data_IF_161952255818
#
_entry.id   IF_161952255818
#
_cell.length_a   1.000
_cell.length_b   1.000
_cell.length_c   1.000
_cell.angle_alpha   90.00
_cell.angle_beta   90.00
_cell.angle_gamma   90.00
#
_symmetry.space_group_name_H-M   'P 1'
#
loop_
_entity.id
_entity.type
_entity.pdbx_description
1 polymer ?
#
# COMPACT_ATOMS: atom_id res chain seq x y z
N UNK A 1 -6.97 -9.09 5.72
CA UNK A 1 -5.89 -9.05 6.10
C UNK A 1 -5.15 -7.58 6.20
N UNK A 2 -5.64 -6.45 5.80
CA UNK A 2 -5.15 -5.47 5.86
C UNK A 2 -5.45 -4.70 6.83
N UNK A 3 -6.73 -4.93 7.28
CA UNK A 3 -7.76 -4.41 8.73
C UNK A 3 -6.54 -5.03 9.65
N UNK A 4 -6.24 -6.53 9.91
CA UNK A 4 -5.48 -7.43 10.65
C UNK A 4 -4.27 -6.77 10.93
N UNK A 5 -3.79 -6.16 9.87
CA UNK A 5 -2.51 -5.66 9.78
C UNK A 5 -2.25 -4.11 9.93
N UNK A 6 -3.03 -3.46 10.00
CA UNK A 6 -3.31 -1.76 10.29
C UNK A 6 -3.62 -2.02 12.07
N UNK A 7 -4.15 -3.21 12.27
CA UNK A 7 -4.72 -3.19 13.83
C UNK A 7 -3.28 -3.57 14.37
N UNK A 8 -3.11 -4.26 14.27
CA UNK A 8 -1.89 -4.95 14.88
C UNK A 8 -0.74 -3.99 15.06
N UNK A 9 -0.44 -3.30 14.03
CA UNK A 9 0.43 -1.79 13.70
C UNK A 9 0.20 -0.80 14.79
N UNK A 10 -1.07 -0.69 14.94
CA UNK A 10 -1.87 0.29 15.53
C UNK A 10 -1.25 -0.17 17.15
N UNK A 11 -1.68 -1.26 17.66
CA UNK A 11 -1.92 -1.66 19.05
C UNK A 11 -0.30 -1.52 19.52
N UNK A 12 0.95 -2.19 18.19
CA UNK A 12 1.98 -2.08 18.42
C UNK A 12 2.76 -0.83 19.27
N UNK A 13 2.23 0.11 18.44
CA UNK A 13 2.56 1.80 18.15
C UNK A 13 2.38 2.41 19.03
N UNK A 14 0.81 2.28 19.79
CA UNK A 14 0.40 2.73 20.72
C UNK A 14 0.70 2.11 22.19
N UNK A 15 1.19 0.74 22.46
CA UNK A 15 0.84 0.43 23.51
C UNK A 15 0.05 0.18 24.08
N UNK A 16 -0.96 0.22 23.50
CA UNK A 16 -2.66 -0.15 23.92
C UNK A 16 -3.43 -0.73 23.21
N UNK A 17 -4.04 -1.80 24.11
CA UNK A 17 -4.94 -2.63 22.81
C UNK A 17 -6.32 -2.84 23.28
N UNK A 18 -6.51 -1.78 24.49
CA UNK A 18 -8.20 -1.10 24.39
C UNK A 18 -8.81 -0.54 23.82
N UNK A 19 -8.20 -0.33 22.33
CA UNK A 19 -8.95 0.28 20.93
C UNK A 19 -9.76 -0.96 20.80
N UNK A 20 -9.23 -1.91 20.51
CA UNK A 20 -10.32 -2.90 19.78
C UNK A 20 -11.44 -3.45 20.27
N UNK A 21 -11.65 -3.34 21.53
CA UNK A 21 -12.68 -3.30 22.41
C UNK A 21 -13.92 -1.99 21.95
N UNK A 22 -13.47 -1.12 21.61
CA UNK A 22 -14.26 -0.06 21.03
C UNK A 22 -14.63 -0.43 19.53
N UNK A 23 -14.29 -1.40 18.82
CA UNK A 23 -14.63 -1.45 17.24
C UNK A 23 -15.94 -2.82 17.13
N UNK A 24 -16.19 -3.10 18.75
CA UNK A 24 -17.28 -4.22 18.91
C UNK A 24 -17.47 -5.05 17.95
N UNK A 25 -16.01 -5.91 18.05
CA UNK A 25 -15.50 -6.49 17.30
C UNK A 25 -16.38 -8.31 17.01
N UNK A 26 -16.98 -8.15 18.34
CA UNK A 26 -17.97 -9.74 18.25
C UNK A 26 -18.93 -9.00 17.87
N UNK A 27 -19.75 -8.06 17.75
CA UNK A 27 -20.90 -7.86 16.46
C UNK A 27 -20.61 -7.45 15.00
N UNK A 28 -19.38 -7.25 14.86
CA UNK A 28 -18.46 -6.93 13.42
C UNK A 28 -18.56 -8.72 13.10
N UNK A 29 -18.18 -9.73 13.91
CA UNK A 29 -17.89 -11.28 13.44
C UNK A 29 -19.64 -11.75 13.26
N UNK A 30 -20.27 -11.28 13.79
CA UNK A 30 -21.36 -12.02 14.19
C UNK A 30 -22.13 -11.65 12.82
N UNK A 31 -22.13 -10.20 12.21
CA UNK A 31 -22.64 -9.99 11.30
C UNK A 31 -21.93 -10.39 9.70
N UNK A 32 -20.40 -10.31 10.09
CA UNK A 32 -19.46 -11.46 8.68
C UNK A 32 -19.83 -12.48 8.54
N UNK A 33 -19.99 -13.69 9.76
CA UNK A 33 -20.36 -14.37 9.82
C UNK A 33 -22.01 -14.63 9.26
N UNK A 34 -23.17 -14.00 10.10
CA UNK A 34 -24.14 -14.00 9.38
C UNK A 34 -24.34 -13.59 7.48
N UNK A 35 -23.64 -12.92 6.99
CA UNK A 35 -23.34 -12.40 5.42
C UNK A 35 -22.62 -13.93 4.69
N UNK A 36 -21.40 -14.29 5.54
CA UNK A 36 -20.32 -15.08 4.50
C UNK A 36 -20.90 -16.89 4.86
N UNK A 37 -21.61 -17.01 6.15
CA UNK A 37 -21.49 -18.65 6.22
C UNK A 37 -22.34 -18.90 5.67
N UNK A 38 -23.94 -18.08 4.94
CA UNK A 38 -24.51 -19.14 4.33
C UNK A 38 -24.57 -19.67 2.91
N UNK A 39 -23.74 -18.22 1.95
CA UNK A 39 -23.33 -18.61 0.87
C UNK A 39 -21.83 -19.77 1.36
N UNK A 40 -21.29 -19.47 2.31
CA UNK A 40 -19.56 -20.61 2.36
C UNK A 40 -20.71 -22.52 2.27
N UNK A 41 -21.87 -22.15 3.88
CA UNK A 41 -22.30 -23.53 3.60
C UNK A 41 -22.34 -24.28 2.08
N UNK A 42 -23.69 -23.35 1.92
CA UNK A 42 -24.07 -24.06 0.44
C UNK A 42 -23.10 -24.31 -0.70
N UNK A 43 -22.64 -23.30 -0.55
CA UNK A 43 -21.54 -23.96 -1.89
C UNK A 43 -20.43 -24.41 -1.49
N UNK A 44 -20.01 -25.31 -0.28
CA UNK A 44 -19.97 -26.13 0.50
C UNK A 44 -20.22 -27.61 0.32
N UNK A 45 -22.10 -27.19 -0.02
CA UNK A 45 -22.84 -28.52 0.21
C UNK A 45 -22.79 -29.14 -1.56
N UNK A 46 -22.47 -28.11 -2.07
CA UNK A 46 -23.22 -27.82 -3.55
C UNK A 46 -21.97 -28.62 -4.30
N UNK A 47 -20.81 -28.72 -3.90
CA UNK A 47 -19.35 -29.05 -4.22
C UNK A 47 -18.69 -30.11 -3.09
N UNK A 48 -19.66 -30.75 -2.77
CA UNK A 48 -18.94 -31.78 -1.45
C UNK A 48 -17.90 -31.68 -1.25
N UNK A 49 -16.98 -29.85 -0.81
CA UNK A 49 -16.02 -29.64 -0.10
C UNK A 49 -15.06 -29.21 -1.20
N UNK A 50 -15.13 -29.57 -2.37
CA UNK A 50 -14.09 -29.88 -3.45
C UNK A 50 -14.04 -28.20 -3.62
N UNK A 51 -15.03 -27.33 -3.73
CA UNK A 51 -14.78 -25.40 -3.76
C UNK A 51 -13.23 -25.04 -2.69
N UNK A 52 -14.03 -25.31 -1.09
CA UNK A 52 -13.00 -24.96 0.06
C UNK A 52 -11.44 -25.66 -0.14
N UNK A 53 -11.38 -26.95 -0.55
CA UNK A 53 -10.08 -26.96 -0.99
C UNK A 53 -9.34 -26.49 -2.06
N UNK A 54 -9.93 -26.56 -2.95
CA UNK A 54 -9.46 -25.71 -4.45
C UNK A 54 -8.93 -24.11 -3.95
N UNK A 55 -9.96 -23.33 -3.30
CA UNK A 55 -9.29 -22.00 -3.25
C UNK A 55 -8.62 -21.74 -2.17
N UNK A 56 -8.28 -23.08 -1.01
CA UNK A 56 -7.42 -22.84 0.27
C UNK A 56 -5.93 -23.34 -0.19
N UNK A 57 -5.67 -24.18 -0.91
CA UNK A 57 -4.87 -25.34 -1.04
C UNK A 57 -4.25 -24.96 -2.62
N UNK A 58 -5.32 -25.00 -3.81
CA UNK A 58 -5.21 -24.62 -4.95
C UNK A 58 -4.44 -23.07 -5.30
N UNK A 59 -5.78 -22.12 -4.69
CA UNK A 59 -4.92 -20.75 -4.75
C UNK A 59 -4.26 -20.28 -3.85
N UNK A 60 -4.57 -20.29 -2.30
CA UNK A 60 -4.36 -19.28 -1.38
C UNK A 60 -2.65 -19.45 -0.98
N UNK A 61 -2.73 -20.95 -0.65
CA UNK A 61 -1.56 -22.15 -0.12
C UNK A 61 -0.38 -21.66 -1.68
N UNK A 62 -0.57 -22.26 -2.65
CA UNK A 62 0.15 -22.09 -3.52
C UNK A 62 0.46 -20.55 -4.11
N UNK A 63 -0.15 -19.36 -4.12
CA UNK A 63 0.27 -18.30 -4.34
C UNK A 63 1.34 -17.60 -3.01
N UNK A 64 1.03 -17.99 -2.00
CA UNK A 64 2.02 -17.70 -1.14
C UNK A 64 3.24 -18.57 -0.85
N UNK A 65 3.21 -20.02 -1.40
CA UNK A 65 4.38 -20.76 -1.00
C UNK A 65 5.30 -20.70 -2.73
N UNK A 66 4.74 -20.31 -3.42
CA UNK A 66 5.48 -20.64 -5.09
C UNK A 66 4.71 -19.15 -6.09
N UNK A 67 5.37 -18.80 -7.03
CA UNK A 67 5.35 -17.74 -7.81
C UNK A 67 4.33 -18.56 -9.02
N UNK A 68 2.87 -18.36 -9.17
CA UNK A 68 2.35 -19.00 -9.57
C UNK A 68 1.45 -18.45 -11.06
N UNK A 69 1.29 -19.10 -12.04
CA UNK A 69 1.11 -18.56 -13.63
C UNK A 69 2.10 -17.44 -13.94
N UNK A 70 3.29 -17.77 -13.98
CA UNK A 70 4.30 -17.13 -14.42
C UNK A 70 4.43 -15.75 -13.80
N UNK A 71 3.62 -15.06 -12.66
CA UNK A 71 3.76 -13.89 -12.05
C UNK A 71 4.47 -14.25 -10.66
N UNK A 72 5.98 -15.31 -10.84
CA UNK A 72 6.67 -15.20 -9.70
C UNK A 72 7.22 -14.21 -10.18
N UNK A 73 7.71 -12.95 -9.46
CA UNK A 73 8.50 -11.82 -9.22
C UNK A 73 9.64 -11.54 -7.17
N UNK A 74 10.65 -11.58 -7.41
CA UNK A 74 11.74 -11.75 -5.94
C UNK A 74 10.93 -10.29 -5.17
N UNK A 75 11.41 -9.97 -3.60
CA UNK A 75 11.43 -9.35 -3.19
C UNK A 75 11.37 -7.79 -3.81
N UNK A 76 10.87 -6.52 -3.69
CA UNK A 76 11.19 -5.29 -4.04
C UNK A 76 10.72 -4.93 -4.95
N UNK A 77 9.91 -5.47 -6.00
CA UNK A 77 9.04 -5.76 -7.43
C UNK A 77 8.28 -4.81 -6.80
N UNK A 78 7.48 -4.71 -5.98
CA UNK A 78 6.41 -3.33 -5.47
C UNK A 78 7.04 -2.29 -5.47
N UNK A 79 8.44 -2.34 -4.63
CA UNK A 79 8.78 -0.64 -4.50
C UNK A 79 9.53 -0.28 -5.93
N UNK A 80 10.12 -1.14 -6.54
CA UNK A 80 10.44 -0.84 -8.19
C UNK A 80 9.11 -0.13 -8.76
N UNK A 81 7.91 -0.75 -8.77
CA UNK A 81 6.52 -0.63 -9.64
C UNK A 81 5.55 0.68 -9.15
N UNK A 82 5.91 0.81 -7.73
CA UNK A 82 5.76 2.12 -7.17
C UNK A 82 5.77 3.69 -7.61
N UNK A 83 7.12 3.36 -8.79
CA UNK A 83 7.05 4.58 -9.20
C UNK A 83 6.24 4.88 -10.11
N UNK A 84 5.92 3.70 -11.17
CA UNK A 84 4.72 3.48 -12.20
C UNK A 84 3.15 3.75 -11.63
N UNK A 85 2.68 2.62 -11.04
CA UNK A 85 1.53 2.58 -9.79
C UNK A 85 1.26 3.81 -9.52
N UNK A 86 1.70 4.46 -8.85
CA UNK A 86 1.46 6.28 -8.01
C UNK A 86 1.81 7.45 -9.02
N UNK A 87 2.19 6.98 -10.48
CA UNK A 87 2.19 8.26 -11.06
C UNK A 87 1.02 9.26 -11.23
N UNK A 88 1.21 10.42 -11.53
CA UNK A 88 2.58 11.24 -11.24
C UNK A 88 3.05 11.39 -9.73
N UNK A 89 2.26 11.10 -8.92
CA UNK A 89 2.37 11.26 -7.20
C UNK A 89 3.19 10.90 -6.69
N UNK A 90 3.99 9.59 -7.40
CA UNK A 90 5.26 8.73 -6.93
C UNK A 90 6.00 9.72 -7.18
N UNK A 91 6.51 11.41 -7.81
CA UNK A 91 7.39 11.96 -7.47
C UNK A 91 7.73 13.36 -6.11
N UNK A 92 6.57 12.80 -5.72
CA UNK A 92 6.34 13.08 -4.17
C UNK A 92 7.39 12.51 -3.16
N UNK A 93 7.58 11.03 -3.61
CA UNK A 93 8.33 10.11 -2.76
C UNK A 93 9.45 10.55 -2.06
N UNK A 94 10.02 11.18 -2.78
CA UNK A 94 11.62 11.49 -2.14
C UNK A 94 11.00 12.46 -0.84
N UNK A 95 10.11 13.44 -1.58
CA UNK A 95 9.61 14.71 -0.38
C UNK A 95 8.95 14.16 0.89
N UNK A 96 8.60 13.26 0.40
CA UNK A 96 7.85 12.57 1.50
C UNK A 96 8.02 11.82 2.39
N UNK A 97 9.92 11.25 2.07
CA UNK A 97 10.29 10.86 2.93
C UNK A 97 11.16 11.01 3.58
N UNK A 98 11.43 12.67 3.06
CA UNK A 98 11.95 13.82 4.15
C UNK A 98 11.26 14.14 4.77
N UNK A 99 9.61 14.42 5.08
CA UNK A 99 8.86 14.91 6.08
C UNK A 99 8.40 13.55 6.86
N UNK A 100 9.20 12.69 6.75
CA UNK A 100 8.67 11.18 7.55
C UNK A 100 8.81 11.28 9.45
N UNK A 101 10.03 12.40 9.57
CA UNK A 101 9.80 12.78 11.01
C UNK A 101 8.78 13.38 11.47
N UNK A 102 8.13 14.33 11.17
CA UNK A 102 7.42 15.20 10.93
C UNK A 102 5.71 14.71 11.11
N UNK A 103 5.71 13.42 9.63
CA UNK A 103 4.36 13.01 9.19
C UNK A 103 3.97 12.46 10.63
N UNK A 104 5.72 11.55 11.34
CA UNK A 104 4.78 10.98 12.64
C UNK A 104 4.95 11.39 13.98
N UNK A 105 4.99 12.52 13.81
CA UNK A 105 4.21 13.31 14.99
C UNK A 105 2.52 13.83 15.20
N UNK A 106 2.21 13.34 13.67
CA UNK A 106 0.54 13.43 13.68
C UNK A 106 -0.11 11.82 14.12
N UNK A 107 -0.99 11.61 14.68
CA UNK A 107 -2.01 10.66 15.00
C UNK A 107 -2.18 10.04 13.12
N UNK A 108 -3.05 11.03 12.37
CA UNK A 108 -3.41 10.85 11.14
C UNK A 108 -2.57 10.13 10.44
N UNK A 109 -1.15 10.45 10.26
CA UNK A 109 -0.29 9.89 9.49
C UNK A 109 0.69 8.56 10.00
N UNK A 110 0.27 8.46 11.61
CA UNK A 110 0.90 7.22 12.03
C UNK A 110 -0.49 5.79 11.88
N UNK A 111 -1.50 6.56 11.49
CA UNK A 111 -2.84 5.64 11.65
C UNK A 111 -2.67 4.94 9.61
N UNK A 112 -2.42 6.21 9.09
CA UNK A 112 -1.73 5.73 7.45
C UNK A 112 -0.75 5.08 6.98
N UNK A 113 0.15 4.93 8.04
CA UNK A 113 1.74 4.39 8.08
C UNK A 113 1.21 3.43 8.25
N UNK A 114 0.38 3.15 9.15
CA UNK A 114 0.01 1.39 9.57
C UNK A 114 -0.78 0.93 8.77
N UNK A 115 -1.53 1.27 8.07
CA UNK A 115 -2.50 0.96 7.31
C UNK A 115 -1.15 0.53 5.80
N UNK A 116 -0.58 0.93 5.30
CA UNK A 116 0.60 1.02 4.72
C UNK A 116 1.43 0.40 4.51
N UNK A 117 2.12 0.08 5.80
CA UNK A 117 3.71 -0.27 5.44
C UNK A 117 3.46 -1.61 5.89
N UNK A 118 2.61 -1.89 7.18
CA UNK A 118 2.63 -4.08 7.39
C UNK A 118 2.06 -4.67 6.05
N UNK A 119 1.18 -4.18 5.35
CA UNK A 119 0.27 -4.77 4.35
C UNK A 119 1.02 -4.89 3.08
N UNK A 120 2.43 -3.50 2.70
CA UNK A 120 3.09 -3.74 2.00
C UNK A 120 4.42 -4.68 2.13
N UNK A 121 4.69 -4.68 3.27
CA UNK A 121 5.96 -5.33 3.33
C UNK A 121 5.13 -6.82 3.29
N UNK A 122 4.16 -7.32 3.56
CA UNK A 122 2.97 -8.20 3.65
C UNK A 122 3.26 -8.80 1.99
N UNK A 123 2.92 -7.97 0.88
CA UNK A 123 2.14 -8.55 -0.23
C UNK A 123 3.94 -8.56 -0.95
N UNK A 124 5.37 -7.95 -0.34
CA UNK A 124 6.50 -8.12 -1.06
C UNK A 124 7.22 -9.10 -0.63
N UNK A 125 6.38 -9.98 0.19
CA UNK A 125 7.01 -11.35 0.56
C UNK A 125 6.41 -12.48 0.15
N UNK A 126 4.94 -12.16 -0.66
CA UNK A 126 4.30 -12.76 -0.78
C UNK A 126 5.00 -13.37 -3.22
N UNK A 127 5.37 -14.21 -2.86
CA UNK A 127 5.81 -14.67 -4.04
C UNK A 127 5.19 -14.31 -5.71
N UNK A 128 3.95 -14.76 -5.60
CA UNK A 128 2.99 -14.09 -6.50
C UNK A 128 2.97 -12.51 -6.84
N UNK A 129 3.11 -11.91 -7.68
CA UNK A 129 3.11 -10.41 -8.18
C UNK A 129 1.86 -10.24 -9.04
N UNK A 130 1.02 -9.51 -8.18
CA UNK A 130 -0.37 -8.83 -9.22
C UNK A 130 0.40 -7.45 -9.17
N UNK A 131 -0.32 -6.99 -10.24
CA UNK A 131 -0.06 -5.11 -9.99
C UNK A 131 -1.41 -4.77 -9.33
N UNK A 132 -2.43 -5.20 -9.13
CA UNK A 132 -3.24 -4.76 -8.28
C UNK A 132 -3.23 -5.09 -6.60
N UNK A 133 -2.25 -6.09 -6.36
CA UNK A 133 -2.23 -6.49 -4.83
C UNK A 133 -2.00 -4.90 -4.18
N UNK A 134 -1.06 -3.66 -4.86
CA UNK A 134 -0.70 -2.49 -3.90
C UNK A 134 -1.97 -2.17 -3.72
N UNK A 135 -3.39 -1.84 -4.52
CA UNK A 135 -4.44 -1.00 -4.50
C UNK A 135 -4.99 -0.82 -3.71
N UNK A 136 -5.66 -2.10 -3.02
CA UNK A 136 -6.13 -1.52 -0.95
C UNK A 136 -5.18 -0.07 -0.48
N UNK A 137 -3.81 0.39 -0.22
CA UNK A 137 -3.85 0.98 -0.13
C UNK A 137 -2.72 2.49 -0.61
N UNK A 138 -3.26 2.05 -1.72
CA UNK A 138 -2.90 3.13 -3.00
C UNK A 138 -3.82 4.89 -1.77
N UNK A 139 -4.89 4.72 -1.65
CA UNK A 139 -5.44 5.72 -0.81
C UNK A 139 -5.20 6.46 0.47
N UNK A 140 -4.27 5.51 1.11
CA UNK A 140 -3.58 5.88 2.02
C UNK A 140 -2.38 6.90 1.94
N UNK A 141 -1.25 6.18 0.59
CA UNK A 141 -0.29 6.59 0.50
C UNK A 141 -0.21 7.93 -0.49
N UNK A 142 -1.68 8.22 -1.09
CA UNK A 142 -2.23 9.32 -2.28
C UNK A 142 -1.77 10.37 -1.02
N UNK A 143 -2.88 10.26 0.43
CA UNK A 143 -2.76 10.81 1.56
C UNK A 143 -1.54 11.46 2.43
N UNK A 144 -1.27 10.61 2.27
CA UNK A 144 0.46 10.36 3.00
C UNK A 144 1.29 11.86 2.16
N UNK A 145 1.28 11.07 0.72
CA UNK A 145 1.87 12.13 -0.14
C UNK A 145 1.58 13.55 0.01
N UNK A 146 0.43 13.89 -0.57
CA UNK A 146 -0.30 15.31 -0.28
C UNK A 146 -0.24 16.15 1.00
N UNK A 147 -0.20 14.73 2.35
CA UNK A 147 0.01 15.67 3.43
C UNK A 147 2.03 16.22 3.70
N UNK A 148 2.51 15.05 3.18
CA UNK A 148 4.33 15.32 3.18
C UNK A 148 4.28 17.05 2.39
N UNK A 149 3.40 17.07 1.04
CA UNK A 149 3.99 18.76 0.02
C UNK A 149 3.40 19.85 0.93
N UNK A 150 2.09 19.58 2.38
CA UNK A 150 1.59 20.93 2.65
C UNK A 150 2.27 20.87 3.92
N UNK A 151 3.29 19.97 4.33
CA UNK A 151 3.73 20.16 5.46
C UNK A 151 5.24 21.57 5.55
N UNK A 152 4.88 22.14 6.32
CA UNK A 152 6.06 23.33 5.81
C UNK A 152 7.63 22.99 6.32
N UNK A 153 8.29 23.26 5.15
CA UNK A 153 9.53 22.95 4.80
C UNK A 153 10.72 23.36 6.03
N UNK A 154 10.08 24.50 6.92
CA UNK A 154 10.48 24.66 7.76
C UNK A 154 11.03 23.29 8.59
N UNK A 155 10.07 22.17 8.80
CA UNK A 155 10.28 20.74 9.49
C UNK A 155 11.54 20.22 8.94
N UNK A 156 12.01 20.66 7.60
CA UNK A 156 13.45 19.77 7.38
C UNK A 156 14.79 20.30 7.94
N UNK A 157 14.25 21.86 8.82
CA UNK A 157 15.63 22.35 9.33
C UNK A 157 15.90 21.15 10.61
N UNK A 158 14.97 20.89 11.02
CA UNK A 158 15.31 19.91 12.17
C UNK A 158 15.91 18.62 12.17
N UNK A 159 15.79 17.97 10.87
CA UNK A 159 15.67 16.99 10.31
C UNK A 159 17.06 15.93 9.51
N UNK A 160 18.18 17.21 9.95
CA UNK A 160 19.71 16.78 9.57
C UNK A 160 20.31 17.33 8.21
N UNK A 161 18.98 17.20 7.11
CA UNK A 161 20.12 17.62 5.92
C UNK A 161 20.50 18.65 5.29
N UNK A 162 21.71 19.07 4.87
CA UNK A 162 21.86 19.84 4.27
C UNK A 162 21.29 21.19 3.43
N UNK A 163 20.94 22.15 3.82
CA UNK A 163 20.22 23.35 3.15
C UNK A 163 20.30 23.24 1.45
N UNK A 164 21.78 22.62 0.91
CA UNK A 164 21.83 22.51 -0.06
C UNK A 164 21.10 20.86 -0.98
N UNK A 165 21.18 19.90 -0.36
CA UNK A 165 20.86 19.08 -0.43
C UNK A 165 19.33 18.63 -0.76
N UNK A 166 18.41 19.83 0.01
CA UNK A 166 17.51 20.32 0.11
C UNK A 166 16.50 20.88 -1.24
N UNK A 167 17.75 21.73 -1.21
CA UNK A 167 16.97 22.49 -2.54
C UNK A 167 17.90 22.11 -3.85
N UNK A 168 18.35 20.79 -3.65
CA UNK A 168 18.68 19.75 -5.13
C UNK A 168 17.24 19.20 -5.25
N UNK A 169 16.80 18.40 -4.05
CA UNK A 169 15.38 17.35 -3.92
C UNK A 169 14.70 18.34 -4.24
N UNK A 170 14.15 19.27 -3.80
CA UNK A 170 13.08 20.40 -4.10
C UNK A 170 13.05 20.57 -5.81
N UNK A 171 14.04 21.06 -6.37
CA UNK A 171 14.50 21.40 -7.55
C UNK A 171 14.03 19.97 -8.86
N UNK A 172 14.95 18.76 -7.83
CA UNK A 172 14.80 17.71 -8.86
C UNK A 172 13.93 16.76 -8.89
N UNK A 173 12.67 16.99 -8.10
CA UNK A 173 11.42 16.62 -8.29
C UNK A 173 10.04 17.37 -8.56
N UNK A 174 10.54 18.83 -8.79
CA UNK A 174 9.85 19.56 -9.77
C UNK A 174 10.18 19.65 -11.27
N UNK A 175 11.86 20.07 -11.75
CA UNK A 175 12.09 19.78 -12.52
C UNK A 175 11.63 18.33 -13.53
N UNK A 176 11.95 17.32 -12.68
CA UNK A 176 11.45 15.10 -13.04
C UNK A 176 10.09 15.60 -13.32
N UNK A 177 8.87 16.17 -12.42
CA UNK A 177 7.52 16.39 -12.89
C UNK A 177 7.35 16.76 -14.37
N UNK A 178 7.94 18.14 -14.53
CA UNK A 178 7.63 19.13 -15.24
C UNK A 178 8.62 18.24 -17.08
N UNK A 179 9.14 17.61 -16.57
CA UNK A 179 10.12 16.82 -17.78
C UNK A 179 8.90 15.35 -18.28
N UNK A 180 8.55 15.03 -16.89
CA UNK A 180 7.84 13.85 -17.27
C UNK A 180 6.42 13.17 -17.77
N UNK A 181 5.91 14.92 -17.35
CA UNK A 181 4.47 14.68 -17.78
C UNK A 181 4.53 14.53 -19.58
N UNK A 182 4.95 15.81 -20.36
CA UNK A 182 5.55 16.17 -21.71
C UNK A 182 5.83 14.92 -22.06
N UNK A 183 6.90 13.96 -21.52
CA UNK A 183 7.13 12.29 -21.75
C UNK A 183 6.52 11.39 -22.16
N UNK A 184 5.40 11.77 -21.20
CA UNK A 184 4.35 10.12 -20.85
C UNK A 184 3.39 10.73 -21.86
N UNK A 185 2.63 11.73 -22.07
CA UNK A 185 1.97 12.29 -23.40
C UNK A 185 2.71 12.01 -24.64
N UNK A 186 3.94 12.12 -25.11
CA UNK A 186 4.39 11.93 -26.12
C UNK A 186 4.61 10.59 -26.21
N UNK A 187 4.80 9.43 -25.11
CA UNK A 187 4.87 7.95 -25.40
C UNK A 187 3.27 7.72 -25.90
N UNK A 188 2.26 7.95 -25.03
CA UNK A 188 0.89 7.73 -25.30
C UNK A 188 0.51 7.86 -26.81
N UNK A 189 1.14 9.49 -27.35
CA UNK A 189 0.38 9.86 -28.61
C UNK A 189 1.35 8.76 -29.55
N UNK A 190 2.44 8.26 -29.45
CA UNK A 190 3.54 7.79 -29.94
C UNK A 190 2.95 6.34 -30.35
N UNK A 191 3.06 5.86 -29.30
CA UNK A 191 1.98 3.93 -29.50
C UNK A 191 0.63 4.56 -29.86
N UNK A 192 0.37 5.42 -29.73
CA UNK A 192 -1.56 5.28 -30.45
C UNK A 192 -1.29 5.24 -32.19
N UNK A 193 -0.29 6.19 -32.70
CA UNK A 193 0.14 6.51 -34.10
C UNK A 193 0.58 5.11 -34.61
N UNK A 194 1.26 4.46 -33.62
CA UNK A 194 2.05 3.17 -34.15
C UNK A 194 1.19 1.57 -34.36
N UNK A 195 -0.05 1.68 -33.22
CA UNK A 195 -0.97 0.51 -33.16
C UNK A 195 -1.93 1.21 -33.44
#
# INVERSE_FOLDING_TARGET
LLALTTLAALSIWHRNAGWPRMLRAGRGLLILAGVTLPWAILVTLATDGAFLDIAFRGDFVAKVQSGQESHGAPVGTYLILAGILLWPLSLLIPRAATQLPLLLQHVESRFLLAWVVPFWLLIEFVPTKLPHYPMPVVPALVVLLVCAVDAPLAGLAKGGLRPVARRWLALGTEGFAMACGPLMAAAVIWAALTY
#
